data_IF_206581932986
#
_entry.id   IF_206581932986
#
_cell.length_a   1.000
_cell.length_b   1.000
_cell.length_c   1.000
_cell.angle_alpha   90.00
_cell.angle_beta   90.00
_cell.angle_gamma   90.00
#
_symmetry.space_group_name_H-M   'P 1'
#
loop_
_entity.id
_entity.type
_entity.pdbx_description
1 polymer ?
#
# COMPACT_ATOMS: atom_id res chain seq x y z
N UNK A 1 -13.22 -6.94 -6.26
CA UNK A 1 -14.11 -7.19 -5.03
C UNK A 1 -13.51 -6.27 -3.60
N UNK A 2 -14.54 -5.56 -3.10
CA UNK A 2 -13.82 -4.68 -2.31
C UNK A 2 -12.80 -5.34 -0.96
N UNK A 3 -12.07 -4.43 -0.49
CA UNK A 3 -11.34 -5.11 0.76
C UNK A 3 -11.75 -4.26 1.97
N UNK A 4 -11.73 -4.35 3.00
CA UNK A 4 -11.89 -4.12 4.26
C UNK A 4 -10.44 -3.38 4.45
N UNK A 5 -10.54 -1.63 4.97
CA UNK A 5 -9.34 -1.75 5.48
C UNK A 5 -9.81 -0.91 7.02
N UNK A 6 -8.83 -1.71 8.19
CA UNK A 6 -9.00 -1.79 9.26
C UNK A 6 -8.34 0.07 9.77
N UNK A 7 -8.85 0.28 10.84
CA UNK A 7 -8.27 1.80 11.16
C UNK A 7 -7.63 2.42 10.39
N UNK A 8 -8.29 2.93 8.99
CA UNK A 8 -8.50 3.74 8.44
C UNK A 8 -7.26 5.16 8.37
N UNK A 9 -6.28 5.76 7.17
CA UNK A 9 -5.55 6.73 7.39
C UNK A 9 -6.79 8.12 7.64
N UNK A 10 -6.71 8.85 8.32
CA UNK A 10 -7.79 9.75 8.72
C UNK A 10 -7.69 10.87 7.00
N UNK A 11 -6.76 10.96 6.45
CA UNK A 11 -7.03 11.50 5.23
C UNK A 11 -7.27 10.72 3.92
N UNK A 12 -7.64 9.17 3.81
CA UNK A 12 -8.51 8.59 2.80
C UNK A 12 -9.93 8.91 2.92
N UNK A 13 -10.55 9.30 4.63
CA UNK A 13 -11.83 9.71 4.68
C UNK A 13 -12.10 11.42 5.14
N UNK A 14 -10.86 12.05 4.46
CA UNK A 14 -11.01 13.69 4.57
C UNK A 14 -12.27 14.15 4.05
N UNK A 15 -13.13 15.06 5.09
CA UNK A 15 -14.43 15.62 4.79
C UNK A 15 -14.16 16.98 4.17
N UNK A 16 -15.09 17.41 3.44
CA UNK A 16 -15.36 18.91 3.89
C UNK A 16 -17.30 19.32 3.48
N UNK A 17 -17.64 20.66 3.91
CA UNK A 17 -18.86 21.13 3.96
C UNK A 17 -18.61 22.50 2.92
N UNK A 18 -19.38 23.38 3.39
CA UNK A 18 -19.69 24.96 2.77
C UNK A 18 -18.86 26.11 3.93
N UNK A 19 -18.35 25.30 5.22
CA UNK A 19 -17.59 26.26 6.25
C UNK A 19 -16.00 26.10 6.01
N UNK A 20 -15.67 24.72 5.25
CA UNK A 20 -13.98 24.57 5.21
C UNK A 20 -14.06 22.99 4.97
N UNK A 21 -12.86 22.36 4.92
CA UNK A 21 -12.27 21.22 4.45
C UNK A 21 -11.20 20.72 5.88
N UNK A 22 -11.01 19.31 5.31
CA UNK A 22 -10.20 18.79 5.58
C UNK A 22 -8.85 18.64 4.79
N UNK A 23 -7.64 18.95 5.56
CA UNK A 23 -6.37 18.82 4.94
C UNK A 23 -5.22 18.68 5.21
N UNK A 24 -4.22 18.00 4.96
CA UNK A 24 -3.17 17.47 5.04
C UNK A 24 -3.29 16.10 4.66
N UNK A 25 -1.88 15.46 5.51
CA UNK A 25 -1.56 13.88 5.25
C UNK A 25 -1.07 12.75 6.46
N UNK A 26 -1.00 11.61 5.37
CA UNK A 26 -1.10 10.37 6.80
C UNK A 26 -0.44 9.37 5.44
N UNK A 27 0.78 9.22 6.42
CA UNK A 27 1.39 7.96 5.71
C UNK A 27 2.15 7.27 6.80
N UNK A 28 1.35 5.73 6.36
CA UNK A 28 1.49 4.77 7.81
C UNK A 28 1.65 3.10 7.00
N UNK A 29 2.80 2.52 8.13
CA UNK A 29 3.17 1.07 7.87
C UNK A 29 1.76 0.39 7.84
N UNK A 30 1.23 -0.78 6.65
CA UNK A 30 0.16 -1.22 6.31
C UNK A 30 0.19 -2.58 6.13
N UNK A 31 -0.29 -3.64 7.06
CA UNK A 31 0.01 -4.89 6.37
C UNK A 31 -1.35 -5.70 6.11
N UNK A 32 -1.39 -7.48 5.56
CA UNK A 32 -2.44 -7.83 5.33
C UNK A 32 -2.99 -8.66 6.20
N UNK A 33 -3.79 -9.24 6.31
CA UNK A 33 -3.83 -10.86 6.44
C UNK A 33 -4.15 -11.75 5.61
N UNK A 34 -4.97 -13.00 5.85
CA UNK A 34 -5.52 -14.06 5.21
C UNK A 34 -6.24 -14.12 4.08
N UNK A 35 -7.37 -13.01 4.36
CA UNK A 35 -8.30 -12.71 3.74
C UNK A 35 -8.21 -11.25 2.84
N UNK A 36 -6.85 -10.78 2.89
CA UNK A 36 -5.89 -9.91 2.28
C UNK A 36 -7.02 -8.37 2.98
N UNK A 37 -7.13 -8.33 3.90
CA UNK A 37 -8.04 -6.88 4.61
C UNK A 37 -6.48 -6.72 4.84
N UNK A 38 -6.78 -5.01 4.89
CA UNK A 38 -5.75 -3.85 5.30
C UNK A 38 -5.74 -3.73 6.81
N UNK A 39 -4.66 -3.03 7.86
CA UNK A 39 -4.19 -2.81 8.48
C UNK A 39 -3.29 -1.49 8.99
N UNK A 40 -3.84 -0.90 9.50
CA UNK A 40 -3.22 0.67 9.88
C UNK A 40 -2.26 -0.04 11.39
N UNK A 41 -0.71 -0.50 11.07
CA UNK A 41 0.09 -0.91 12.17
C UNK A 41 0.59 0.07 13.02
N UNK A 42 1.26 1.60 12.28
CA UNK A 42 1.88 2.39 12.60
C UNK A 42 1.69 3.56 11.79
N UNK A 43 2.16 4.58 12.34
CA UNK A 43 1.66 6.28 11.62
C UNK A 43 3.13 6.67 11.92
N UNK A 44 3.95 7.24 10.61
CA UNK A 44 5.00 7.97 10.49
C UNK A 44 4.53 9.55 10.78
N UNK A 45 3.64 9.87 10.13
CA UNK A 45 3.03 10.86 10.67
C UNK A 45 1.89 11.20 9.89
N UNK A 46 0.71 11.86 10.84
CA UNK A 46 -0.20 12.24 10.09
C UNK A 46 -0.23 13.78 10.99
N UNK A 47 -0.81 14.79 9.90
CA UNK A 47 -0.76 16.09 10.05
C UNK A 47 -2.37 16.18 8.99
N UNK A 48 -3.28 16.57 9.87
CA UNK A 48 -4.38 17.08 9.50
C UNK A 48 -5.10 17.94 10.03
N UNK A 49 -5.50 18.78 9.34
CA UNK A 49 -6.09 20.55 9.85
C UNK A 49 -7.28 20.38 9.00
N UNK A 50 -8.63 21.31 10.01
CA UNK A 50 -9.48 22.27 9.56
C UNK A 50 -8.84 23.38 8.77
N UNK A 51 -9.03 23.43 7.37
CA UNK A 51 -9.07 24.70 6.37
C UNK A 51 -10.61 25.28 6.77
N UNK A 52 -10.83 26.77 7.07
CA UNK A 52 -12.67 27.46 7.39
C UNK A 52 -12.34 28.25 5.86
N UNK A 53 -13.65 28.42 5.32
CA UNK A 53 -13.46 28.87 4.01
C UNK A 53 -13.61 30.61 4.59
N UNK A 54 -13.65 32.00 3.78
CA UNK A 54 -14.00 33.06 3.89
C UNK A 54 -16.01 32.86 3.85
N UNK A 55 -16.62 33.92 4.72
CA UNK A 55 -17.86 34.00 4.78
C UNK A 55 -18.18 34.69 3.87
N UNK A 56 -17.59 35.84 3.08
CA UNK A 56 -17.87 36.78 2.09
C UNK A 56 -18.26 35.61 1.00
N UNK A 57 -19.56 36.23 -0.28
CA UNK A 57 -19.58 35.01 -1.13
C UNK A 57 -18.77 34.83 -2.37
N UNK A 58 -17.88 36.48 -2.57
CA UNK A 58 -16.83 36.13 -3.50
C UNK A 58 -15.89 35.44 -3.46
N UNK A 59 -15.28 35.05 -1.84
CA UNK A 59 -13.85 34.31 -1.72
C UNK A 59 -14.59 33.42 -0.60
N UNK A 60 -15.84 33.03 -0.78
CA UNK A 60 -16.25 31.47 -0.29
C UNK A 60 -15.42 30.23 -0.76
N UNK A 61 -14.71 30.48 -1.83
CA UNK A 61 -13.86 28.80 -1.96
C UNK A 61 -12.26 29.41 -1.51
N UNK A 62 -12.05 30.26 -1.19
CA UNK A 62 -10.55 30.35 -0.48
C UNK A 62 -10.55 30.64 1.29
N UNK A 63 -9.40 29.89 1.72
CA UNK A 63 -8.87 29.68 2.88
C UNK A 63 -8.84 30.67 3.35
N UNK A 64 -9.60 30.94 4.57
CA UNK A 64 -9.08 32.10 5.63
C UNK A 64 -8.47 31.59 6.83
N UNK A 65 -8.36 30.44 7.18
CA UNK A 65 -7.68 30.22 8.66
C UNK A 65 -7.67 28.67 8.43
N UNK A 66 -6.68 28.22 8.75
CA UNK A 66 -6.28 26.30 8.90
C UNK A 66 -6.06 26.30 10.96
N UNK A 67 -7.19 25.58 11.54
CA UNK A 67 -7.37 24.55 12.82
C UNK A 67 -6.60 23.32 12.75
N UNK A 68 -5.27 23.13 13.00
CA UNK A 68 -4.76 21.80 13.27
C UNK A 68 -5.34 21.00 14.08
N UNK A 69 -5.88 19.77 13.55
CA UNK A 69 -6.99 18.69 14.10
C UNK A 69 -6.10 18.12 14.67
N UNK A 70 -4.89 17.20 14.39
CA UNK A 70 -4.22 16.63 14.36
C UNK A 70 -2.51 16.95 13.93
N UNK A 71 -1.55 16.46 15.12
CA UNK A 71 -0.06 16.63 14.39
C UNK A 71 0.48 15.36 15.38
N UNK A 72 0.97 14.38 14.82
CA UNK A 72 1.76 12.87 15.35
C UNK A 72 2.95 12.58 14.09
N UNK A 73 4.08 13.23 14.65
CA UNK A 73 4.97 12.60 13.60
C UNK A 73 6.56 12.18 13.90
N UNK A 74 6.93 11.53 13.69
CA UNK A 74 8.10 10.55 13.64
C UNK A 74 9.11 11.03 12.60
N UNK A 75 8.85 11.53 11.32
CA UNK A 75 9.08 11.35 9.86
C UNK A 75 10.51 12.16 10.24
N UNK A 76 11.18 13.27 11.15
CA UNK A 76 12.24 13.88 11.51
C UNK A 76 12.98 13.57 12.76
N UNK A 77 12.51 11.98 13.25
CA UNK A 77 13.42 11.36 14.34
C UNK A 77 13.67 10.29 13.74
N UNK A 78 14.99 9.60 14.16
CA UNK A 78 15.37 8.50 13.58
C UNK A 78 15.30 7.51 14.68
N UNK A 79 15.18 8.14 15.76
CA UNK A 79 15.39 6.50 16.94
C UNK A 79 13.66 6.22 17.34
N UNK A 80 12.59 7.37 17.16
CA UNK A 80 11.76 7.30 17.07
C UNK A 80 10.70 6.61 15.85
N UNK A 81 11.52 6.62 14.85
CA UNK A 81 10.94 6.02 13.47
C UNK A 81 11.58 4.58 13.75
N UNK A 82 12.79 4.32 13.87
CA UNK A 82 13.31 2.90 14.35
C UNK A 82 11.99 2.36 15.36
N UNK A 83 11.82 2.78 16.30
CA UNK A 83 11.49 1.99 17.27
C UNK A 83 9.73 1.89 17.13
N UNK A 84 8.88 2.56 16.34
CA UNK A 84 7.85 2.65 15.60
C UNK A 84 7.56 1.31 14.26
N UNK A 85 9.04 1.28 13.66
CA UNK A 85 9.48 0.19 12.60
C UNK A 85 9.51 -1.21 13.45
N UNK A 86 10.07 -1.22 14.13
CA UNK A 86 10.14 -2.23 14.87
C UNK A 86 9.26 -2.85 15.86
N UNK A 87 8.37 -2.62 16.73
CA UNK A 87 7.23 -2.66 17.31
C UNK A 87 6.24 -2.86 15.87
N UNK A 88 6.16 -2.77 14.55
CA UNK A 88 4.92 -2.38 14.02
C UNK A 88 5.51 -3.99 13.55
N UNK A 89 6.93 -4.10 13.39
CA UNK A 89 7.65 -5.73 12.64
C UNK A 89 7.09 -6.84 13.20
N UNK A 90 7.38 -7.10 14.93
CA UNK A 90 6.96 -7.48 15.73
C UNK A 90 5.53 -7.81 16.22
N UNK A 91 4.87 -6.71 15.82
CA UNK A 91 3.27 -6.94 15.62
C UNK A 91 2.36 -7.58 14.82
N UNK A 92 3.11 -7.49 13.59
CA UNK A 92 2.43 -7.92 12.23
C UNK A 92 3.01 -9.79 12.51
N UNK A 93 3.89 -10.21 13.16
CA UNK A 93 4.56 -11.47 13.59
C UNK A 93 3.84 -12.22 14.69
N UNK A 94 3.51 -11.49 15.56
CA UNK A 94 2.79 -11.73 16.42
C UNK A 94 1.00 -12.43 15.76
N UNK A 95 1.17 -11.15 15.56
CA UNK A 95 -0.77 -11.40 14.64
C UNK A 95 -1.10 -12.26 13.48
N UNK A 96 0.02 -12.95 13.02
CA UNK A 96 0.33 -13.73 11.71
C UNK A 96 -0.27 -12.70 10.61
N UNK A 97 0.09 -11.94 10.92
CA UNK A 97 -0.49 -11.18 9.15
C UNK A 97 0.95 -10.46 8.57
N UNK A 98 1.32 -10.40 7.35
CA UNK A 98 2.05 -9.57 6.10
C UNK A 98 2.85 -8.19 6.64
N UNK A 99 3.35 -7.76 6.62
CA UNK A 99 3.55 -6.50 6.00
C UNK A 99 3.75 -6.15 4.45
N UNK A 100 2.65 -5.13 4.32
CA UNK A 100 2.05 -5.08 2.95
C UNK A 100 3.09 -3.81 1.89
N UNK A 101 3.26 -2.80 2.74
CA UNK A 101 4.20 -1.75 2.61
C UNK A 101 3.49 -0.41 3.55
N UNK A 102 4.15 0.77 2.41
CA UNK A 102 3.37 1.68 3.26
C UNK A 102 2.58 2.67 2.35
N UNK A 103 1.62 3.17 3.14
CA UNK A 103 0.95 3.80 2.18
C UNK A 103 0.59 5.37 2.92
N UNK A 104 0.92 6.08 1.70
CA UNK A 104 0.42 7.99 2.01
C UNK A 104 -0.58 8.31 1.39
N UNK A 105 -1.44 9.03 1.87
CA UNK A 105 -2.62 9.86 1.47
C UNK A 105 -2.11 11.03 1.68
N UNK A 106 -2.87 12.18 0.82
CA UNK A 106 -2.55 13.71 0.91
C UNK A 106 -4.07 13.90 0.64
N UNK A 107 -4.84 14.82 1.74
CA UNK A 107 -5.88 15.33 1.29
C UNK A 107 -5.31 17.35 1.52
N UNK A 108 -5.45 17.85 -0.20
CA UNK A 108 -5.33 18.76 -0.49
C UNK A 108 -6.50 19.71 -1.16
N UNK A 109 -7.24 19.03 -1.34
CA UNK A 109 -8.66 19.14 -1.57
C UNK A 109 -7.71 19.82 -3.47
N UNK A 110 -7.31 19.35 -3.50
CA UNK A 110 -6.59 19.14 -5.09
C UNK A 110 -6.46 21.01 -4.99
N UNK A 111 -6.00 21.93 -4.43
CA UNK A 111 -5.87 23.41 -4.38
C UNK A 111 -4.57 23.73 -4.85
N UNK A 112 -3.58 22.43 -4.35
CA UNK A 112 -1.86 22.83 -5.12
C UNK A 112 -1.76 22.01 -6.03
N UNK A 113 -1.20 23.18 -6.86
CA UNK A 113 -0.79 22.65 -8.49
C UNK A 113 0.16 21.67 -8.35
N UNK A 114 1.25 21.53 -7.48
CA UNK A 114 2.16 20.35 -7.75
C UNK A 114 1.85 19.18 -6.83
N UNK A 115 0.97 18.55 -7.49
CA UNK A 115 1.46 16.92 -6.92
C UNK A 115 2.02 16.40 -5.60
N UNK A 116 1.61 16.47 -4.56
CA UNK A 116 3.02 16.00 -3.88
C UNK A 116 3.33 14.52 -3.82
N UNK A 117 2.75 14.05 -4.83
CA UNK A 117 2.91 12.41 -4.80
C UNK A 117 3.89 12.09 -6.53
N UNK A 118 4.64 13.61 -7.19
CA UNK A 118 5.14 13.16 -7.86
C UNK A 118 4.69 13.15 -9.36
N UNK A 119 3.69 12.87 -9.69
CA UNK A 119 2.79 12.70 -10.95
C UNK A 119 2.32 14.22 -11.57
N UNK A 120 2.74 14.44 -12.89
CA UNK A 120 2.75 15.39 -13.83
C UNK A 120 1.75 15.49 -14.53
N UNK A 121 0.47 16.26 -13.78
CA UNK A 121 -1.11 15.48 -14.43
C UNK A 121 -0.80 17.09 -15.16
N UNK A 122 -2.12 17.39 -16.21
CA UNK A 122 -2.54 18.54 -17.01
C UNK A 122 -3.32 19.34 -15.99
N UNK A 123 -3.34 20.69 -16.47
CA UNK A 123 -3.82 21.44 -15.59
C UNK A 123 -5.65 21.75 -15.63
N UNK A 124 -5.78 21.31 -16.75
CA UNK A 124 -7.50 20.91 -17.03
C UNK A 124 -8.08 19.90 -15.85
N UNK A 125 -7.37 19.04 -15.82
CA UNK A 125 -7.68 17.44 -15.12
C UNK A 125 -7.39 18.30 -13.67
N UNK A 126 -6.57 18.73 -12.92
CA UNK A 126 -6.57 19.61 -11.56
C UNK A 126 -7.58 19.98 -11.37
N UNK A 127 -8.07 21.22 -12.53
CA UNK A 127 -9.38 22.19 -12.13
C UNK A 127 -10.87 21.14 -12.37
N UNK A 128 -10.64 19.99 -12.50
CA UNK A 128 -11.77 19.38 -12.58
C UNK A 128 -11.96 18.36 -11.70
N UNK A 129 -10.91 17.98 -10.61
CA UNK A 129 -10.88 17.49 -9.63
C UNK A 129 -11.22 18.58 -8.83
N UNK A 130 -10.62 19.78 -8.59
CA UNK A 130 -10.95 20.81 -7.94
C UNK A 130 -12.39 20.95 -7.94
N UNK A 131 -13.18 21.05 -9.26
CA UNK A 131 -14.53 21.88 -9.16
C UNK A 131 -15.27 20.30 -9.08
N UNK A 132 -15.16 19.30 -8.79
CA UNK A 132 -15.88 18.11 -8.57
C UNK A 132 -15.79 17.42 -7.36
N UNK A 133 -14.55 17.83 -6.23
CA UNK A 133 -14.25 17.89 -4.82
C UNK A 133 -15.63 19.25 -4.41
N UNK A 134 -15.30 20.54 -4.68
CA UNK A 134 -16.00 21.55 -4.53
C UNK A 134 -17.63 20.99 -4.77
N UNK A 135 -18.21 20.33 -5.24
CA UNK A 135 -19.72 20.12 -5.33
C UNK A 135 -20.28 18.93 -4.71
N UNK A 136 -19.16 18.32 -3.92
CA UNK A 136 -19.18 16.79 -3.18
C UNK A 136 -19.67 17.77 -1.67
N UNK A 137 -18.76 18.71 -0.91
CA UNK A 137 -18.66 19.33 -0.13
C UNK A 137 -20.03 19.10 0.62
N UNK A 138 -20.79 19.80 -0.55
CA UNK A 138 -22.29 20.30 -0.10
C UNK A 138 -23.59 19.03 -0.09
N UNK A 139 -22.47 18.10 0.13
CA UNK A 139 -23.28 16.69 -0.27
C UNK A 139 -22.72 15.98 1.24
N UNK A 140 -23.20 15.80 2.42
CA UNK A 140 -23.29 14.66 3.89
C UNK A 140 -22.83 13.42 3.46
N UNK A 141 -23.46 12.78 2.09
CA UNK A 141 -24.01 11.48 2.44
C UNK A 141 -22.55 10.63 1.14
N UNK A 142 -21.33 11.24 0.44
CA UNK A 142 -21.13 10.83 -0.40
C UNK A 142 -19.86 10.34 0.07
N UNK A 143 -19.45 10.95 1.37
CA UNK A 143 -18.04 10.36 1.67
C UNK A 143 -17.61 8.84 2.49
N UNK A 144 -16.74 8.18 2.46
CA UNK A 144 -16.68 7.19 2.87
C UNK A 144 -17.32 6.56 4.18
N UNK A 145 -17.90 5.52 3.74
CA UNK A 145 -18.56 5.17 5.37
C UNK A 145 -17.79 4.47 6.43
N UNK A 146 -17.69 5.25 7.55
CA UNK A 146 -16.83 3.88 8.08
C UNK A 146 -17.77 3.13 9.23
N UNK A 147 -17.63 1.81 9.03
CA UNK A 147 -18.27 0.92 9.77
C UNK A 147 -17.46 0.32 11.25
N UNK A 148 -17.86 -0.06 12.07
CA UNK A 148 -17.44 -0.94 13.19
C UNK A 148 -17.58 -2.54 12.62
N UNK A 149 -16.83 -3.02 13.11
CA UNK A 149 -16.98 -4.77 12.78
C UNK A 149 -17.58 -5.32 14.33
N UNK A 150 -17.71 -6.52 14.43
CA UNK A 150 -18.00 -7.36 15.58
C UNK A 150 -17.44 -6.84 16.51
N UNK A 151 -16.06 -6.73 17.04
CA UNK A 151 -14.78 -6.03 17.81
C UNK A 151 -14.85 -4.99 18.46
N UNK A 152 -15.96 -4.17 17.23
CA UNK A 152 -15.57 -2.26 17.60
C UNK A 152 -14.56 -1.96 16.84
N UNK A 153 -13.64 -2.76 16.19
CA UNK A 153 -12.83 -2.06 14.91
C UNK A 153 -13.41 -1.13 14.11
N UNK A 154 -12.97 0.34 13.47
CA UNK A 154 -13.26 1.03 12.59
C UNK A 154 -12.83 0.35 11.25
N UNK A 155 -13.64 0.36 9.99
CA UNK A 155 -12.98 0.08 8.78
C UNK A 155 -13.73 0.89 7.98
N UNK A 156 -13.21 0.52 6.47
CA UNK A 156 -14.29 1.13 5.01
C UNK A 156 -13.74 0.28 4.29
N UNK A 157 -15.04 0.09 3.39
CA UNK A 157 -14.46 -0.49 2.09
C UNK A 157 -13.43 0.16 1.04
N UNK A 158 -12.54 -0.66 0.58
CA UNK A 158 -11.36 -0.20 -0.68
C UNK A 158 -11.52 -0.90 -1.87
N UNK A 159 -11.88 0.08 -3.15
CA UNK A 159 -11.93 -0.82 -3.75
C UNK A 159 -11.19 -0.22 -4.82
N UNK A 160 -10.47 -1.02 -6.00
CA UNK A 160 -8.73 -0.62 -6.42
C UNK A 160 -9.60 -0.51 -8.26
N UNK A 161 -8.91 0.44 -8.94
CA UNK A 161 -9.88 0.70 -10.27
C UNK A 161 -8.44 0.71 -10.96
N UNK A 162 -8.37 0.41 -12.55
CA UNK A 162 -7.54 0.77 -13.05
C UNK A 162 -7.15 -0.42 -13.83
N UNK A 163 -5.61 -0.35 -14.87
CA UNK A 163 -5.43 -1.19 -15.74
C UNK A 163 -4.61 -2.62 -14.46
N UNK A 164 -3.73 -1.75 -13.49
CA UNK A 164 -2.58 -2.52 -12.79
C UNK A 164 -3.14 -2.45 -11.76
N UNK A 165 -4.48 -2.62 -11.25
CA UNK A 165 -5.68 -3.13 -9.91
C UNK A 165 -5.11 -4.51 -9.01
N UNK A 166 -4.20 -5.58 -10.08
CA UNK A 166 -3.94 -6.79 -9.71
C UNK A 166 -2.76 -6.77 -9.28
N UNK A 167 -2.39 -5.47 -9.16
CA UNK A 167 -0.71 -5.15 -8.48
C UNK A 167 -0.59 -4.86 -7.15
N UNK A 168 -2.07 -4.07 -6.72
CA UNK A 168 -1.94 -3.87 -4.99
C UNK A 168 -2.97 -4.88 -4.70
N UNK A 169 -4.70 -5.42 -5.41
CA UNK A 169 -5.01 -6.84 -5.10
C UNK A 169 -4.29 -7.81 -5.10
N UNK A 170 -3.49 -8.20 -4.75
CA UNK A 170 -3.41 -9.74 -4.89
C UNK A 170 -4.08 -10.76 -4.91
N UNK A 171 -3.87 -11.41 -5.77
CA UNK A 171 -4.68 -12.60 -5.73
C UNK A 171 -3.60 -14.03 -4.72
N UNK A 172 -4.72 -14.21 -3.94
CA UNK A 172 -4.43 -15.26 -2.59
C UNK A 172 -5.20 -15.83 -1.88
N UNK A 173 -5.31 -17.37 -1.62
CA UNK A 173 -6.04 -17.73 -0.36
C UNK A 173 -5.60 -17.80 0.71
N UNK A 174 -4.25 -17.70 0.75
CA UNK A 174 -3.77 -17.72 1.92
C UNK A 174 -2.55 -17.05 2.52
N UNK A 175 -2.14 -17.11 3.43
CA UNK A 175 -1.11 -15.89 4.28
C UNK A 175 0.06 -16.29 3.20
N UNK A 176 0.92 -17.56 2.99
CA UNK A 176 2.02 -18.04 1.98
C UNK A 176 1.75 -17.38 0.71
N UNK A 177 0.16 -17.24 -0.01
CA UNK A 177 0.50 -16.68 -1.08
C UNK A 177 0.71 -15.42 -1.11
N UNK A 178 0.28 -14.35 -0.07
CA UNK A 178 0.90 -13.22 -0.40
C UNK A 178 2.34 -13.11 0.02
N UNK A 179 2.98 -13.69 1.12
CA UNK A 179 4.19 -13.85 1.55
C UNK A 179 5.57 -14.09 0.33
N UNK A 180 4.70 -15.08 -0.54
CA UNK A 180 5.81 -15.78 -1.87
C UNK A 180 5.96 -14.21 -2.33
N UNK A 181 4.72 -12.87 -3.04
CA UNK A 181 4.57 -12.11 -4.08
C UNK A 181 5.29 -11.21 -3.13
N UNK A 182 5.34 -10.77 -1.88
CA UNK A 182 5.31 -9.34 -1.11
C UNK A 182 6.88 -9.52 -1.27
N UNK A 183 7.63 -10.25 -0.47
CA UNK A 183 9.03 -10.60 -0.17
C UNK A 183 9.66 -10.33 -1.63
N UNK A 184 9.36 -10.68 -3.27
CA UNK A 184 10.45 -9.29 -3.84
C UNK A 184 9.62 -8.31 -4.52
N UNK A 185 8.75 -7.60 -3.86
CA UNK A 185 8.09 -6.51 -3.99
C UNK A 185 8.72 -5.37 -4.42
N UNK A 186 8.62 -4.99 -4.71
CA UNK A 186 9.00 -3.36 -4.53
C UNK A 186 8.59 -1.86 -5.70
N UNK A 187 8.40 -0.72 -5.83
CA UNK A 187 7.65 -0.08 -6.50
C UNK A 187 6.77 0.59 -5.92
N UNK A 188 6.06 1.00 -6.50
CA UNK A 188 4.60 2.18 -5.74
C UNK A 188 4.13 1.92 -6.82
N UNK A 189 2.91 2.19 -6.34
CA UNK A 189 1.54 2.77 -7.48
C UNK A 189 0.68 4.12 -6.61
N UNK A 190 0.41 4.98 -7.79
CA UNK A 190 -0.17 6.08 -7.47
C UNK A 190 -1.33 6.42 -8.25
N UNK A 191 -2.30 7.74 -7.18
CA UNK A 191 -3.50 7.90 -8.27
C UNK A 191 -4.05 8.92 -7.06
N UNK A 192 -5.47 8.46 -7.22
CA UNK A 192 -6.80 9.51 -6.61
C UNK A 192 -7.71 8.62 -5.85
N UNK A 193 -8.18 8.79 -4.81
CA UNK A 193 -9.12 8.32 -3.99
C UNK A 193 -10.33 8.81 -4.57
N UNK A 194 -10.83 8.26 -4.99
CA UNK A 194 -12.59 8.47 -4.88
C UNK A 194 -13.47 8.38 -4.25
N UNK A 195 -14.96 8.47 -4.77
CA UNK A 195 -15.70 8.38 -3.38
C UNK A 195 -16.73 7.46 -4.28
N UNK A 196 -17.61 6.49 -4.14
CA UNK A 196 -18.70 5.85 -5.26
C UNK A 196 -19.33 5.13 -3.85
N UNK A 197 -20.84 5.61 -3.91
CA UNK A 197 -21.83 4.84 -3.07
C UNK A 197 -21.01 4.58 -1.46
N UNK A 198 -20.34 5.10 -0.96
CA UNK A 198 -19.94 5.00 0.26
C UNK A 198 -18.18 4.02 0.46
N UNK A 199 -18.32 3.82 -0.22
CA UNK A 199 -16.73 2.61 -0.36
C UNK A 199 -15.70 4.02 -1.05
N UNK A 200 -14.53 3.83 -1.00
CA UNK A 200 -13.43 4.55 -0.93
C UNK A 200 -12.50 3.20 -2.33
N UNK A 201 -12.74 4.29 -3.40
CA UNK A 201 -12.27 3.13 -4.42
C UNK A 201 -10.76 3.97 -5.31
N UNK A 202 -9.75 3.54 -4.87
CA UNK A 202 -8.54 4.04 -5.24
C UNK A 202 -8.12 3.59 -6.81
N UNK A 203 -8.27 4.99 -7.34
CA UNK A 203 -7.77 5.08 -8.86
C UNK A 203 -6.49 5.03 -9.27
N UNK A 204 -5.91 3.83 -9.66
CA UNK A 204 -4.46 4.01 -10.05
C UNK A 204 -4.26 4.70 -11.55
N UNK A 205 -3.70 5.62 -10.91
CA UNK A 205 -3.10 6.85 -12.53
C UNK A 205 -1.65 6.17 -12.71
N UNK A 206 -0.60 5.77 -12.19
CA UNK A 206 0.31 4.63 -12.48
C UNK A 206 0.89 4.08 -11.73
N UNK A 207 2.17 3.16 -12.28
CA UNK A 207 2.74 2.06 -11.35
C UNK A 207 3.96 1.58 -11.79
N UNK A 208 5.10 1.57 -11.32
CA UNK A 208 6.21 1.01 -11.69
C UNK A 208 6.11 -0.45 -10.40
N UNK A 209 5.09 -0.94 -10.21
CA UNK A 209 5.25 -1.87 -8.91
C UNK A 209 5.87 -3.28 -9.73
N UNK A 210 6.87 -4.19 -9.22
CA UNK A 210 7.85 -5.12 -9.98
C UNK A 210 7.39 -6.52 -8.68
N UNK A 211 7.40 -8.07 -8.90
CA UNK A 211 7.39 -8.64 -7.63
C UNK A 211 9.00 -9.28 -8.07
N UNK A 212 9.97 -9.41 -8.85
CA UNK A 212 10.84 -10.04 -9.43
C UNK A 212 12.31 -9.26 -9.03
N UNK A 213 13.29 -10.18 -8.42
CA UNK A 213 14.20 -9.09 -7.99
C UNK A 213 14.82 -8.57 -9.84
N UNK A 214 15.57 -7.26 -9.75
CA UNK A 214 16.21 -6.87 -10.81
C UNK A 214 15.10 -6.32 -11.49
N UNK A 215 13.96 -6.92 -11.72
CA UNK A 215 12.84 -6.32 -12.61
C UNK A 215 13.42 -4.37 -12.28
N UNK A 216 12.99 -3.71 -13.11
CA UNK A 216 12.82 -1.85 -13.44
C UNK A 216 11.47 -1.98 -14.50
N UNK A 217 10.26 -0.96 -14.09
CA UNK A 217 9.79 -0.64 -14.80
C UNK A 217 9.58 0.91 -14.51
N UNK A 218 9.60 1.33 -15.53
CA UNK A 218 9.47 3.01 -16.07
C UNK A 218 8.34 2.98 -15.43
N UNK A 219 8.21 4.53 -14.69
CA UNK A 219 6.85 5.31 -14.21
C UNK A 219 6.16 5.92 -15.62
N UNK A 220 5.05 5.48 -16.06
CA UNK A 220 4.35 5.95 -17.30
C UNK A 220 2.77 5.85 -16.68
N UNK A 221 2.30 7.27 -16.88
CA UNK A 221 0.45 7.65 -16.57
C UNK A 221 0.33 6.55 -17.48
N UNK A 222 -1.27 6.33 -17.04
CA UNK A 222 -2.08 5.59 -17.92
C UNK A 222 -3.35 6.48 -18.35
N UNK A 223 -3.34 7.51 -19.20
CA UNK A 223 -3.88 8.25 -20.12
C UNK A 223 -5.06 7.70 -20.64
N UNK A 224 -5.42 6.62 -20.36
CA UNK A 224 -7.00 5.86 -20.77
C UNK A 224 -7.47 5.88 -19.17
N UNK A 225 -7.09 5.72 -17.97
CA UNK A 225 -7.63 5.71 -16.92
C UNK A 225 -7.92 7.33 -16.37
N UNK A 226 -6.66 8.14 -16.79
CA UNK A 226 -6.99 9.60 -16.65
C UNK A 226 -7.97 9.98 -17.55
N UNK A 227 -8.24 9.46 -18.59
CA UNK A 227 -9.83 10.31 -19.45
C UNK A 227 -10.97 9.39 -19.10
N UNK A 228 -11.10 7.65 -18.62
CA UNK A 228 -12.38 7.71 -17.93
C UNK A 228 -12.53 8.42 -16.49
N UNK A 229 -11.60 8.54 -15.74
CA UNK A 229 -11.97 9.62 -14.75
C UNK A 229 -12.46 11.07 -15.49
N UNK A 230 -11.79 11.77 -15.87
CA UNK A 230 -12.39 13.03 -16.63
C UNK A 230 -14.17 12.49 -16.88
N UNK A 231 -14.34 11.62 -17.54
CA UNK A 231 -15.75 11.56 -17.98
C UNK A 231 -16.82 11.39 -16.75
N UNK A 232 -15.99 10.76 -16.09
CA UNK A 232 -16.97 9.99 -14.77
C UNK A 232 -16.67 11.24 -14.14
N UNK A 233 -16.36 11.93 -13.63
CA UNK A 233 -15.97 13.23 -12.89
C UNK A 233 -17.02 14.31 -13.36
N UNK A 234 -16.45 14.70 -14.47
CA UNK A 234 -16.80 15.68 -15.45
C UNK A 234 -18.95 15.36 -16.07
N UNK A 235 -18.72 14.54 -16.50
CA UNK A 235 -19.72 14.19 -17.43
C UNK A 235 -21.00 13.31 -16.85
N UNK A 236 -20.79 12.47 -15.87
CA UNK A 236 -21.76 11.85 -15.23
C UNK A 236 -21.72 12.15 -13.94
N UNK A 237 -20.71 12.68 -13.36
CA UNK A 237 -21.13 13.71 -11.80
C UNK A 237 -21.09 12.49 -11.26
N UNK A 238 -20.14 10.94 -10.96
CA UNK A 238 -20.62 9.73 -10.20
C UNK A 238 -19.24 9.45 -9.62
N UNK A 239 -17.97 10.04 -10.31
CA UNK A 239 -17.04 10.02 -9.17
C UNK A 239 -16.73 11.23 -8.68
N UNK A 240 -16.29 11.35 -7.39
CA UNK A 240 -15.68 12.52 -6.51
C UNK A 240 -14.69 12.23 -5.59
N UNK A 241 -13.78 13.18 -6.58
CA UNK A 241 -12.38 12.89 -5.86
C UNK A 241 -12.13 13.42 -4.33
N UNK A 242 -11.31 13.08 -3.51
CA UNK A 242 -10.80 13.04 -2.11
C UNK A 242 -9.77 13.10 -1.62
N UNK A 243 -8.64 12.46 -2.28
CA UNK A 243 -7.15 12.55 -1.69
C UNK A 243 -6.55 11.76 -2.85
N UNK A 244 -5.24 12.41 -2.92
CA UNK A 244 -4.20 12.05 -3.53
C UNK A 244 -3.59 10.12 -2.72
N UNK A 245 -2.71 9.37 -2.81
CA UNK A 245 -2.52 8.37 -2.68
C UNK A 245 -1.16 7.59 -3.65
N UNK A 246 -0.21 7.55 -2.86
CA UNK A 246 0.75 6.39 -2.79
C UNK A 246 0.72 5.31 -1.99
N UNK A 247 1.42 4.25 -2.49
CA UNK A 247 1.26 2.98 -1.98
C UNK A 247 2.40 2.10 -2.41
N UNK A 248 3.58 2.74 -1.66
CA UNK A 248 4.55 2.13 -1.95
C UNK A 248 4.94 0.20 -1.54
N UNK A 249 5.28 -0.83 -2.07
CA UNK A 249 4.42 -2.35 -1.89
C UNK A 249 6.31 -3.13 -1.25
N UNK A 250 6.07 -3.80 -0.42
CA UNK A 250 7.10 -5.16 -0.11
C UNK A 250 7.47 -4.67 1.14
N UNK A 251 8.70 -5.10 1.77
CA UNK A 251 9.59 -4.84 2.75
C UNK A 251 10.52 -3.75 2.65
N UNK A 252 10.79 -3.53 1.03
CA UNK A 252 11.36 -2.37 0.61
C UNK A 252 11.09 -1.19 0.30
N UNK A 253 10.06 -0.82 0.86
CA UNK A 253 9.31 0.45 0.57
C UNK A 253 9.98 1.29 2.04
N UNK A 254 10.12 0.52 3.08
CA UNK A 254 10.42 1.12 4.07
C UNK A 254 12.38 1.97 3.54
N UNK A 255 12.93 1.56 2.14
CA UNK A 255 13.53 2.37 1.04
C UNK A 255 13.52 3.46 0.72
N UNK A 256 11.97 3.78 0.77
CA UNK A 256 11.37 5.03 0.28
C UNK A 256 11.52 6.04 1.30
N UNK A 257 11.91 6.09 2.97
CA UNK A 257 11.59 6.76 4.24
C UNK A 257 12.62 7.49 4.04
N UNK A 258 12.05 9.00 4.05
CA UNK A 258 13.35 10.27 4.23
C UNK A 258 14.21 9.82 5.21
N UNK A 259 14.23 9.45 6.13
CA UNK A 259 15.24 9.06 7.14
C UNK A 259 15.89 7.93 6.62
N UNK A 260 16.22 6.78 5.68
CA UNK A 260 16.10 5.51 5.37
C UNK A 260 17.74 5.36 5.34
N UNK A 261 18.27 6.11 4.78
CA UNK A 261 19.66 6.18 4.55
C UNK A 261 20.81 6.19 6.37
N UNK A 262 20.25 7.12 7.25
CA UNK A 262 20.40 6.98 8.88
C UNK A 262 20.21 5.93 9.34
N UNK A 263 18.70 5.36 9.50
CA UNK A 263 18.19 4.29 10.00
C UNK A 263 18.39 2.60 9.60
N UNK A 264 18.96 2.87 8.70
CA UNK A 264 18.96 1.31 7.77
C UNK A 264 20.13 0.30 8.01
N UNK A 265 20.97 1.08 8.70
CA UNK A 265 22.67 0.54 9.95
C UNK A 265 22.15 0.16 11.00
N UNK A 266 20.86 0.55 11.68
CA UNK A 266 20.48 0.36 13.43
C UNK A 266 20.47 -0.91 13.34
N UNK A 267 21.03 -1.43 14.80
CA UNK A 267 21.01 -2.71 14.89
C UNK A 267 19.65 -3.16 15.21
N UNK A 268 18.81 -2.69 16.18
CA UNK A 268 17.32 -2.68 16.14
C UNK A 268 16.53 -3.37 15.12
N UNK A 269 16.61 -2.12 14.18
CA UNK A 269 16.20 -2.41 13.13
C UNK A 269 16.54 -3.48 12.38
N UNK A 270 17.66 -3.65 11.76
CA UNK A 270 18.01 -4.99 11.26
C UNK A 270 17.74 -6.05 11.68
N UNK A 271 17.71 -6.50 13.28
CA UNK A 271 17.33 -7.72 14.44
C UNK A 271 15.53 -7.84 14.00
N UNK A 272 15.15 -6.70 13.59
CA UNK A 272 13.70 -7.01 13.61
C UNK A 272 13.50 -7.21 12.00
N UNK A 273 13.94 -7.42 11.18
CA UNK A 273 14.24 -7.51 9.57
C UNK A 273 14.62 -8.37 9.41
N UNK A 274 15.34 -8.59 10.28
CA UNK A 274 15.67 -10.57 10.24
C UNK A 274 15.04 -11.31 11.16
N UNK A 275 14.28 -11.10 11.72
CA UNK A 275 12.74 -11.80 12.35
C UNK A 275 11.38 -11.92 11.49
N UNK A 276 11.44 -10.99 10.69
CA UNK A 276 10.28 -10.95 9.96
C UNK A 276 11.03 -11.60 8.27
N UNK A 277 12.11 -11.43 7.60
CA UNK A 277 12.52 -12.50 6.45
C UNK A 277 12.16 -13.63 7.17
N UNK A 278 12.88 -14.34 8.65
CA UNK A 278 12.57 -15.70 8.43
C UNK A 278 11.42 -16.20 8.79
N UNK A 279 10.71 -15.72 9.11
CA UNK A 279 9.22 -15.14 9.21
C UNK A 279 8.25 -15.55 7.74
N UNK A 280 8.63 -15.04 7.11
CA UNK A 280 7.98 -14.78 5.29
C UNK A 280 8.39 -16.42 4.98
N UNK A 281 9.59 -16.60 4.87
CA UNK A 281 10.43 -17.50 4.83
C UNK A 281 10.02 -19.06 5.27
N UNK A 282 9.29 -19.24 6.29
CA UNK A 282 8.98 -19.82 7.56
C UNK A 282 7.36 -20.32 6.60
N UNK A 283 6.45 -18.88 6.12
CA UNK A 283 5.62 -18.98 5.41
C UNK A 283 5.66 -19.73 4.23
N UNK A 284 6.47 -19.45 3.22
CA UNK A 284 7.56 -19.72 1.82
C UNK A 284 7.59 -20.75 2.04
N UNK A 285 8.38 -21.77 2.72
CA UNK A 285 8.44 -22.85 3.00
C UNK A 285 7.55 -24.03 3.07
N UNK A 286 6.37 -23.08 4.05
CA UNK A 286 5.13 -24.13 4.24
C UNK A 286 4.57 -23.92 2.90
N UNK A 287 4.30 -22.80 1.86
CA UNK A 287 3.58 -23.16 1.09
C UNK A 287 4.51 -24.32 -0.67
N UNK A 288 5.67 -24.64 0.05
CA UNK A 288 6.19 -25.44 -1.25
C UNK A 288 6.79 -27.10 -0.12
N UNK A 289 6.52 -26.80 0.76
CA UNK A 289 6.62 -28.14 1.44
C UNK A 289 5.75 -29.07 0.82
N UNK A 290 6.22 -30.12 0.02
CA UNK A 290 5.13 -31.21 -0.25
C UNK A 290 4.61 -31.64 0.75
N UNK A 291 3.27 -31.51 0.48
CA UNK A 291 2.55 -32.60 1.57
C UNK A 291 3.31 -33.80 1.09
N UNK A 292 3.79 -34.82 2.08
CA UNK A 292 5.13 -35.98 1.59
C UNK A 292 5.64 -35.91 0.42
N UNK A 293 7.20 -35.70 0.80
CA UNK A 293 7.89 -36.51 0.68
C UNK A 293 7.93 -37.45 1.54
N UNK A 294 8.27 -38.70 1.62
CA UNK A 294 7.92 -39.77 2.51
C UNK A 294 9.20 -39.20 3.75
N UNK A 295 8.79 -40.38 4.61
CA UNK A 295 9.78 -39.31 5.71
C UNK A 295 11.27 -40.06 5.90
N UNK A 296 11.65 -41.23 4.67
CA UNK A 296 12.45 -41.70 4.14
C UNK A 296 12.92 -41.38 3.08
N UNK A 297 13.46 -40.39 2.74
CA UNK A 297 14.45 -40.05 1.21
C UNK A 297 14.87 -41.21 1.12
N UNK A 298 15.64 -41.95 1.68
CA UNK A 298 16.77 -42.98 1.82
C UNK A 298 15.47 -44.63 1.05
N UNK A 299 14.61 -44.87 1.68
CA UNK A 299 13.96 -45.61 1.16
C UNK A 299 13.20 -44.95 -0.08
N UNK A 300 12.75 -44.36 -0.03
CA UNK A 300 12.16 -44.16 -1.74
C UNK A 300 13.16 -43.84 -2.78
N UNK A 301 14.78 -43.74 -2.48
CA UNK A 301 15.87 -43.70 -3.46
C UNK A 301 15.84 -44.91 -3.53
N UNK A 302 15.91 -46.08 -2.25
CA UNK A 302 16.14 -47.28 -2.73
C UNK A 302 14.56 -48.23 -3.02
N UNK A 303 13.68 -47.73 -3.76
CA UNK A 303 12.86 -48.09 -4.19
C UNK A 303 12.39 -47.48 -6.01
N UNK A 304 13.11 -46.53 -6.01
CA UNK A 304 13.52 -46.31 -7.63
C UNK A 304 14.14 -46.95 -8.37
N UNK A 305 13.58 -47.36 -9.31
CA UNK A 305 14.28 -47.94 -10.57
C UNK A 305 15.57 -47.91 -10.89
N UNK A 306 16.67 -48.92 -11.57
CA UNK A 306 17.82 -48.13 -11.34
C UNK A 306 17.97 -47.09 -12.59
N UNK A 307 17.17 -46.70 -13.65
CA UNK A 307 17.32 -45.84 -14.51
C UNK A 307 16.76 -44.78 -13.64
N UNK A 308 15.73 -44.55 -13.38
CA UNK A 308 15.42 -43.42 -12.35
C UNK A 308 16.29 -43.07 -11.32
N UNK A 309 16.67 -44.04 -10.07
CA UNK A 309 17.75 -43.25 -9.51
C UNK A 309 19.22 -42.64 -9.96
N UNK A 310 19.92 -43.45 -11.63
CA UNK A 310 20.55 -42.97 -12.38
C UNK A 310 20.36 -41.55 -12.94
N UNK A 311 19.11 -41.39 -13.17
CA UNK A 311 18.37 -39.50 -13.59
C UNK A 311 18.96 -38.94 -12.26
N UNK A 312 18.49 -39.23 -11.27
CA UNK A 312 18.31 -38.29 -10.06
C UNK A 312 19.66 -37.85 -10.11
N UNK A 313 20.39 -38.86 -9.42
CA UNK A 313 21.68 -38.50 -9.22
C UNK A 313 22.63 -37.73 -10.09
N UNK A 314 22.13 -37.64 -11.49
CA UNK A 314 22.37 -37.23 -12.89
C UNK A 314 22.09 -35.25 -12.97
N UNK A 315 20.73 -35.57 -12.23
CA UNK A 315 20.38 -34.62 -12.25
C UNK A 315 20.85 -33.35 -10.93
N UNK A 316 20.77 -34.11 -10.09
CA UNK A 316 21.52 -33.55 -8.76
C UNK A 316 22.83 -33.08 -8.82
N UNK A 317 23.58 -33.75 -9.67
CA UNK A 317 24.80 -33.35 -9.74
C UNK A 317 25.33 -32.14 -10.76
N UNK A 318 24.24 -31.94 -11.83
CA UNK A 318 23.92 -30.88 -12.60
C UNK A 318 23.66 -29.41 -11.56
N UNK A 319 22.76 -29.71 -10.87
CA UNK A 319 22.19 -28.76 -10.37
C UNK A 319 23.05 -28.36 -8.82
N UNK A 320 24.34 -29.12 -8.49
CA UNK A 320 25.63 -29.14 -7.48
C UNK A 320 26.40 -27.81 -8.77
N UNK A 321 26.40 -28.58 -9.58
CA UNK A 321 27.29 -27.96 -10.96
C UNK A 321 27.07 -26.41 -11.30
N UNK A 322 25.61 -26.56 -11.30
CA UNK A 322 25.27 -24.99 -11.78
C UNK A 322 25.39 -24.04 -10.48
N UNK A 323 25.07 -24.71 -9.01
CA UNK A 323 25.25 -23.51 -8.31
C UNK A 323 27.02 -23.63 -7.84
N UNK A 324 27.40 -24.26 -7.67
CA UNK A 324 28.91 -24.25 -7.55
C UNK A 324 30.02 -23.45 -8.55
N UNK A 325 29.88 -23.10 -9.98
CA UNK A 325 29.86 -22.69 -10.73
C UNK A 325 29.32 -20.75 -10.40
N UNK A 326 27.97 -21.02 -9.86
CA UNK A 326 27.28 -19.73 -10.04
C UNK A 326 27.63 -18.75 -8.59
N UNK A 327 28.51 -19.58 -7.76
CA UNK A 327 29.04 -19.33 -6.06
C UNK A 327 30.65 -18.63 -6.72
N UNK A 328 31.52 -19.38 -7.38
CA UNK A 328 32.52 -19.24 -7.74
C UNK A 328 32.91 -17.72 -8.63
N UNK A 329 31.64 -16.91 -9.23
CA UNK A 329 31.75 -15.74 -9.92
C UNK A 329 30.93 -14.96 -8.95
#
# INVERSE_FOLDING_TARGET
>A
MPVDFYNPPEAIIAIGDKEGVELGGVKTLVSIDQNHNFFTEGNIFTEMSWATFYEEEDLSDQIDMFMTQKYESVREDPEALVKIIVSTIYEIINNKKIFYGIMDFEADAFMNENSVIGLKIDYKFINSLMESHKKIRDSEDKFPRIVKDEKGLKKIQLDFDGAQKKNLMLQGSKLEDYAEKLRMAKGFATGIVCTSEGAANLYIISDNIVFEKDQYRDHEIDEQQLKFMEWAIKDRGVLFPISWFRIDIGIRSLETLELWDQIKDHPDLNKALDYYDRYVMGLIYKKFKPEQIGIDLEDEFYDMSPQERAKALKDMAEAIRFLTEKYKE
#
